data_IF_261081986634
#
_entry.id   IF_261081986634
#
_cell.length_a   1.000
_cell.length_b   1.000
_cell.length_c   1.000
_cell.angle_alpha   90.00
_cell.angle_beta   90.00
_cell.angle_gamma   90.00
#
_symmetry.space_group_name_H-M   'P 1'
#
loop_
_entity.id
_entity.type
_entity.pdbx_description
1 polymer ?
#
# COMPACT_ATOMS: atom_id res chain seq x y z
N UNK A 1 -18.59 20.84 -8.81
CA UNK A 1 -17.02 20.66 -9.52
C UNK A 1 -15.96 19.05 -9.90
N UNK A 2 -16.57 19.06 -10.89
CA UNK A 2 -15.95 17.44 -10.80
C UNK A 2 -14.80 17.78 -11.04
N UNK A 3 -13.48 17.24 -10.56
CA UNK A 3 -11.78 16.80 -10.60
C UNK A 3 -11.90 16.29 -11.79
N UNK A 4 -11.45 16.41 -12.84
CA UNK A 4 -11.00 15.64 -14.09
C UNK A 4 -10.28 14.89 -13.51
N UNK A 5 -10.64 13.39 -13.58
CA UNK A 5 -9.80 12.44 -13.39
C UNK A 5 -8.23 12.27 -13.54
N UNK A 6 -8.35 12.95 -14.94
CA UNK A 6 -6.52 12.85 -15.43
C UNK A 6 -6.28 13.81 -14.23
N UNK A 7 -6.58 14.52 -13.71
CA UNK A 7 -5.30 15.41 -13.14
C UNK A 7 -5.09 14.86 -11.23
N UNK A 8 -6.44 14.51 -11.01
CA UNK A 8 -6.33 13.91 -9.86
C UNK A 8 -5.14 12.74 -9.45
N UNK A 9 -5.48 11.57 -11.14
CA UNK A 9 -3.95 10.70 -11.34
C UNK A 9 -2.79 11.40 -11.43
N UNK A 10 -2.75 12.64 -12.38
CA UNK A 10 -1.26 13.23 -12.67
C UNK A 10 -0.59 13.87 -11.15
N UNK A 11 -1.28 13.95 -10.41
CA UNK A 11 -1.35 15.09 -9.13
C UNK A 11 -0.89 13.24 -8.06
N UNK A 12 -1.20 12.88 -8.18
CA UNK A 12 -0.91 11.35 -7.13
C UNK A 12 0.40 10.58 -7.78
N UNK A 13 0.71 10.90 -9.36
CA UNK A 13 2.05 10.03 -9.40
C UNK A 13 3.13 11.53 -9.63
N UNK A 14 2.64 12.51 -8.75
CA UNK A 14 4.15 13.30 -8.91
C UNK A 14 4.47 13.58 -7.51
N UNK A 15 3.83 12.85 -6.85
CA UNK A 15 4.28 12.88 -5.14
C UNK A 15 5.44 11.57 -4.67
N UNK A 16 6.38 12.24 -4.38
CA UNK A 16 7.58 11.26 -4.07
C UNK A 16 7.31 10.41 -3.39
N UNK A 17 6.48 10.32 -1.97
CA UNK A 17 5.84 9.38 -1.64
C UNK A 17 5.32 8.41 -2.20
N UNK A 18 5.51 7.46 -1.55
CA UNK A 18 4.75 5.62 -1.94
C UNK A 18 3.20 6.04 -1.70
N UNK A 19 2.55 5.76 -2.89
CA UNK A 19 1.02 5.99 -2.38
C UNK A 19 0.38 4.47 -2.73
N UNK A 20 -0.71 3.90 -2.58
CA UNK A 20 -1.12 3.00 -3.08
C UNK A 20 -2.77 2.69 -2.42
N UNK A 21 -3.68 2.65 -3.42
CA UNK A 21 -5.28 2.41 -3.13
C UNK A 21 -5.79 1.24 -2.96
N UNK A 22 -6.89 0.55 -2.07
CA UNK A 22 -7.23 -0.70 -2.55
C UNK A 22 -8.87 -0.47 -2.23
N UNK A 23 -9.51 -1.19 -2.71
CA UNK A 23 -11.40 -1.50 -2.38
C UNK A 23 -11.56 -1.57 -0.98
N UNK A 24 -12.53 -2.14 -0.98
CA UNK A 24 -13.51 -2.99 0.44
C UNK A 24 -12.75 -4.06 0.72
N UNK A 25 -12.47 -4.40 -0.46
CA UNK A 25 -11.75 -6.16 -0.28
C UNK A 25 -10.29 -5.90 0.02
N UNK A 26 -10.17 -5.12 0.03
CA UNK A 26 -8.38 -4.60 -0.12
C UNK A 26 -8.05 -5.44 -1.33
N UNK A 27 -8.32 -5.38 -2.64
CA UNK A 27 -7.02 -5.40 -3.97
C UNK A 27 -7.05 -4.27 -4.02
N UNK A 28 -6.09 -4.06 -4.37
CA UNK A 28 -5.02 -3.19 -4.90
C UNK A 28 -5.67 -2.16 -6.09
N UNK A 29 -5.71 -0.91 -6.57
CA UNK A 29 -6.43 -0.39 -7.46
C UNK A 29 -5.47 0.86 -8.08
N UNK A 30 -4.65 0.99 -7.32
CA UNK A 30 -3.76 2.02 -7.52
C UNK A 30 -2.45 1.97 -6.81
N UNK A 31 -1.43 1.92 -8.01
CA UNK A 31 0.21 1.80 -7.30
C UNK A 31 0.71 3.56 -8.19
N UNK A 32 1.42 4.16 -7.21
CA UNK A 32 2.06 4.99 -8.25
C UNK A 32 3.62 5.15 -8.02
N UNK A 33 4.33 5.97 -8.94
CA UNK A 33 5.98 5.68 -9.56
C UNK A 33 6.51 5.67 -7.85
N UNK A 34 5.90 6.59 -6.64
CA UNK A 34 7.03 6.37 -5.78
C UNK A 34 6.84 4.93 -5.25
N UNK A 35 5.31 4.23 -5.22
CA UNK A 35 5.28 2.69 -4.48
C UNK A 35 6.16 2.26 -5.28
N UNK A 36 6.14 2.42 -6.31
CA UNK A 36 7.54 1.62 -7.09
C UNK A 36 8.99 1.60 -6.94
N UNK A 37 9.30 2.56 -6.50
CA UNK A 37 10.91 2.71 -6.60
C UNK A 37 10.78 2.50 -5.10
N UNK A 38 9.80 2.58 -3.67
CA UNK A 38 10.46 2.28 -2.27
C UNK A 38 10.34 0.77 -2.49
N UNK A 39 9.48 -0.09 -3.12
CA UNK A 39 8.91 -1.51 -3.04
C UNK A 39 9.89 -2.53 -4.03
N UNK A 40 10.07 -1.56 -5.27
CA UNK A 40 10.70 -2.35 -6.40
C UNK A 40 10.15 -3.20 -7.22
N UNK A 41 8.28 -3.57 -7.31
CA UNK A 41 7.29 -3.55 -7.83
C UNK A 41 6.47 -2.69 -8.67
N UNK A 42 6.34 -2.63 -9.84
CA UNK A 42 5.38 -1.99 -11.13
C UNK A 42 4.07 -1.93 -10.70
N UNK A 43 3.43 -1.24 -11.22
CA UNK A 43 1.81 -1.09 -10.79
C UNK A 43 1.39 -2.44 -11.48
N UNK A 44 1.88 -3.02 -12.69
CA UNK A 44 1.29 -4.18 -13.12
C UNK A 44 1.75 -5.62 -12.67
N UNK A 45 2.79 -5.22 -11.78
CA UNK A 45 2.96 -6.75 -10.70
C UNK A 45 2.14 -6.79 -9.68
N UNK A 46 1.28 -5.53 -9.07
CA UNK A 46 0.29 -5.23 -8.11
C UNK A 46 -0.66 -4.75 -8.13
N UNK A 47 -1.58 -4.25 -8.92
CA UNK A 47 -2.56 -3.81 -8.93
C UNK A 47 -3.87 -5.15 -9.65
N UNK A 48 -4.81 -5.29 -8.93
CA UNK A 48 -6.29 -6.53 -8.88
C UNK A 48 -5.01 -7.35 -7.86
N UNK A 49 -4.30 -7.68 -7.37
CA UNK A 49 -3.77 -8.46 -6.07
C UNK A 49 -4.20 -8.06 -4.97
N UNK A 50 -4.46 -8.29 -4.12
CA UNK A 50 -4.74 -8.51 -2.34
C UNK A 50 -3.67 -7.87 -1.68
N UNK A 51 -3.71 -6.76 -1.18
CA UNK A 51 -2.76 -6.28 -0.27
C UNK A 51 -1.93 -7.17 0.82
N UNK A 52 -2.94 -7.98 1.48
CA UNK A 52 -2.47 -8.96 2.35
C UNK A 52 -2.19 -10.23 1.60
N UNK A 53 -1.64 -10.34 0.56
CA UNK A 53 -1.05 -11.27 -0.23
C UNK A 53 0.86 -11.56 0.10
N UNK A 54 1.20 -11.96 -0.91
CA UNK A 54 3.00 -12.13 -0.46
C UNK A 54 3.79 -11.61 -1.33
N UNK A 55 2.94 -10.09 -1.55
CA UNK A 55 4.01 -8.93 -2.16
C UNK A 55 5.26 -8.55 -1.22
N UNK A 56 4.14 -7.78 -0.35
CA UNK A 56 4.42 -6.80 0.68
C UNK A 56 5.13 -7.06 2.61
N UNK A 57 4.22 -7.91 2.51
CA UNK A 57 4.56 -8.87 3.60
C UNK A 57 4.93 -7.86 4.80
N UNK A 58 3.81 -6.98 5.35
CA UNK A 58 4.08 -6.16 6.04
C UNK A 58 4.56 -6.75 7.44
N UNK A 59 5.40 -6.12 8.34
CA UNK A 59 5.78 -6.97 9.57
C UNK A 59 6.28 -5.50 9.94
N UNK A 60 5.85 -5.68 11.66
CA UNK A 60 6.33 -4.47 12.83
C UNK A 60 7.80 -4.70 13.07
N UNK A 61 8.14 -3.72 13.84
CA UNK A 61 9.47 -3.96 14.55
C UNK A 61 9.97 -5.04 14.84
N UNK A 62 9.17 -6.09 15.20
CA UNK A 62 9.25 -7.18 16.02
C UNK A 62 9.48 -8.36 15.28
N UNK A 63 9.42 -7.94 13.87
CA UNK A 63 9.46 -8.73 12.56
C UNK A 63 7.84 -9.71 12.63
N UNK A 64 7.01 -9.54 13.51
CA UNK A 64 5.28 -10.31 13.38
C UNK A 64 4.64 -9.61 11.86
N UNK A 65 4.06 -10.27 11.28
CA UNK A 65 3.32 -10.24 10.11
C UNK A 65 1.91 -9.40 10.89
N UNK A 66 2.17 -8.07 10.02
CA UNK A 66 0.47 -7.37 10.55
C UNK A 66 -0.36 -8.03 9.23
N UNK A 67 -0.56 -7.84 8.07
CA UNK A 67 -1.82 -8.25 7.24
C UNK A 67 -2.31 -9.19 7.29
N UNK A 68 -2.28 -10.00 8.65
CA UNK A 68 -2.78 -11.56 8.77
C UNK A 68 -3.84 -11.42 10.31
N UNK A 69 -3.36 -10.01 10.95
CA UNK A 69 -3.83 -10.05 12.12
C UNK A 69 -4.59 -8.80 12.44
N UNK A 70 -5.36 -8.41 13.42
CA UNK A 70 -6.33 -7.29 13.81
C UNK A 70 -5.22 -6.24 13.88
N UNK A 71 -3.77 -5.89 13.85
CA UNK A 71 -2.82 -5.19 13.77
C UNK A 71 -2.65 -4.46 12.36
N UNK A 72 -3.20 -5.29 10.93
CA UNK A 72 -2.88 -4.30 10.15
C UNK A 72 -3.95 -2.98 10.28
N UNK A 73 -3.14 -2.26 9.40
CA UNK A 73 -3.58 -0.41 9.39
C UNK A 73 -4.68 -0.68 8.51
N UNK A 74 -4.57 -1.03 7.24
CA UNK A 74 -5.93 -1.35 6.42
C UNK A 74 -6.95 -1.49 7.28
N UNK A 75 -6.99 -2.71 7.62
CA UNK A 75 -8.14 -3.71 8.12
C UNK A 75 -8.63 -2.92 9.51
N UNK A 76 -7.66 -2.05 10.29
CA UNK A 76 -8.45 -1.34 11.27
C UNK A 76 -8.98 -0.01 10.18
N UNK A 77 -8.42 0.62 9.60
CA UNK A 77 -8.29 1.65 9.40
C UNK A 77 -10.59 1.58 8.63
N UNK A 78 -10.37 0.33 7.79
CA UNK A 78 -11.91 -0.21 7.12
C UNK A 78 -12.85 -0.45 7.92
N UNK A 79 -12.80 -0.94 9.63
CA UNK A 79 -13.68 -1.34 10.85
C UNK A 79 -14.04 -0.02 11.31
N UNK A 80 -12.74 0.96 11.56
CA UNK A 80 -12.95 2.15 12.32
C UNK A 80 -13.59 3.03 11.88
N UNK A 81 -13.41 3.19 10.14
CA UNK A 81 -13.54 4.85 9.00
C UNK A 81 -12.75 5.75 9.87
N UNK A 82 -11.74 5.27 10.21
CA UNK A 82 -10.46 6.26 10.56
C UNK A 82 -8.91 6.10 9.64
N UNK A 83 -8.47 7.05 10.08
CA UNK A 83 -7.00 7.43 9.43
C UNK A 83 -5.96 6.49 10.50
N UNK A 84 -5.66 5.79 9.98
CA UNK A 84 -4.55 4.90 11.30
C UNK A 84 -3.18 4.56 10.41
N UNK A 85 -2.01 5.38 11.32
CA UNK A 85 -0.88 5.20 11.71
C UNK A 85 -0.40 4.28 12.42
N UNK A 86 0.81 3.57 11.62
CA UNK A 86 1.76 1.93 12.30
C UNK A 86 2.85 2.35 11.05
N UNK A 87 3.93 2.30 12.19
CA UNK A 87 5.35 2.08 11.69
C UNK A 87 4.93 0.75 11.21
N UNK A 88 5.50 -0.12 9.89
CA UNK A 88 5.58 -1.10 9.14
C UNK A 88 6.88 -1.29 8.23
N UNK A 89 7.31 -2.49 8.38
CA UNK A 89 8.77 -2.40 7.39
C UNK A 89 7.96 -3.41 6.41
N UNK A 90 8.05 -3.26 4.88
CA UNK A 90 7.73 -3.87 3.78
C UNK A 90 8.80 -5.07 3.24
N UNK A 91 8.06 -6.31 2.34
CA UNK A 91 9.42 -6.81 1.42
C UNK A 91 10.04 -6.74 0.80
N UNK A 92 10.57 -5.57 -0.38
CA UNK A 92 10.96 -5.37 -1.16
C UNK A 92 10.84 -6.31 -2.31
N UNK A 93 11.15 -6.52 -3.30
CA UNK A 93 10.98 -7.14 -4.61
C UNK A 93 12.27 -8.00 -4.51
N UNK A 94 13.38 -7.43 -3.83
CA UNK A 94 14.83 -8.05 -3.92
C UNK A 94 15.01 -9.22 -2.31
N UNK A 95 13.60 -8.94 -1.85
CA UNK A 95 14.00 -9.87 -0.52
C UNK A 95 14.46 -8.96 0.55
N UNK A 96 15.24 -7.61 0.79
CA UNK A 96 15.39 -7.04 2.12
C UNK A 96 13.97 -5.99 2.54
N UNK A 97 14.30 -5.74 3.72
CA UNK A 97 13.14 -5.31 4.19
C UNK A 97 13.28 -3.10 4.08
N UNK A 98 12.12 -2.39 3.75
CA UNK A 98 11.87 -1.20 3.65
C UNK A 98 11.15 -0.64 5.23
N UNK A 99 11.66 0.09 5.55
CA UNK A 99 11.12 1.01 6.59
C UNK A 99 10.18 1.82 6.12
#
# INVERSE_FOLDING_TARGET
MEIDNNISQFILNSIFDGLYICNLERMITFWNQGAEHITGYSSSDVVGKHCWGEILIHINENGKRLCNSDKCPILRALKDGKEIKTDAYLLHKNGHRVP
#
